data_IF_037994885893
#
_entry.id   IF_037994885893
#
_cell.length_a   1.000
_cell.length_b   1.000
_cell.length_c   1.000
_cell.angle_alpha   90.00
_cell.angle_beta   90.00
_cell.angle_gamma   90.00
#
_symmetry.space_group_name_H-M   'P 1'
#
loop_
_entity.id
_entity.type
_entity.pdbx_description
1 polymer ?
#
# COMPACT_ATOMS: atom_id res chain seq x y z
N UNK A 1 3.68 13.09 56.18
CA UNK A 1 3.97 13.35 54.71
C UNK A 1 3.20 15.10 54.51
N UNK A 2 5.10 16.08 54.08
CA UNK A 2 4.44 17.40 54.21
C UNK A 2 2.91 17.86 53.01
N UNK A 3 2.52 18.78 53.62
CA UNK A 3 1.24 19.06 52.45
C UNK A 3 1.67 19.73 51.26
N UNK A 4 2.65 20.12 50.66
CA UNK A 4 3.72 20.58 49.91
C UNK A 4 3.67 19.72 48.44
N UNK A 5 4.13 18.18 49.14
CA UNK A 5 4.77 17.43 48.36
C UNK A 5 3.36 16.56 47.71
N UNK A 6 2.22 16.53 48.42
CA UNK A 6 1.30 15.91 48.14
C UNK A 6 0.60 17.06 47.17
N UNK A 7 0.30 18.21 46.90
CA UNK A 7 -0.27 19.11 45.91
C UNK A 7 0.66 19.16 44.92
N UNK A 8 2.24 19.37 44.94
CA UNK A 8 2.97 19.13 44.01
C UNK A 8 3.08 17.62 42.86
N UNK A 9 2.70 16.66 43.62
CA UNK A 9 2.75 15.26 43.08
C UNK A 9 1.14 15.56 42.75
N UNK A 10 -0.04 16.04 42.91
CA UNK A 10 -1.43 16.54 42.36
C UNK A 10 -1.22 16.89 41.02
N UNK A 11 -0.62 18.24 40.79
CA UNK A 11 0.02 19.23 39.78
C UNK A 11 0.54 18.13 38.48
N UNK A 12 1.52 17.05 39.02
CA UNK A 12 2.59 16.58 38.13
C UNK A 12 1.31 15.44 37.18
N UNK A 13 0.77 14.93 38.09
CA UNK A 13 -0.29 14.08 37.40
C UNK A 13 -1.35 14.64 37.00
N UNK A 14 -1.61 15.62 37.21
CA UNK A 14 -2.20 16.16 36.05
C UNK A 14 -1.84 16.93 34.85
N UNK A 15 -1.03 17.59 34.85
CA UNK A 15 -0.13 17.87 33.67
C UNK A 15 0.30 16.48 32.96
N UNK A 16 0.64 15.35 33.53
CA UNK A 16 0.93 14.58 32.96
C UNK A 16 -0.47 13.86 31.74
N UNK A 17 -1.68 13.72 32.48
CA UNK A 17 -2.85 13.90 32.25
C UNK A 17 -3.13 14.15 30.82
N UNK A 18 -2.96 15.97 30.81
CA UNK A 18 -3.37 16.53 29.87
C UNK A 18 -2.29 16.21 28.54
N UNK A 19 -1.06 15.90 28.97
CA UNK A 19 -0.42 15.35 27.21
C UNK A 19 -0.84 14.41 26.89
N UNK A 20 -2.01 13.63 27.06
CA UNK A 20 -2.07 12.23 25.86
C UNK A 20 -2.49 12.66 24.10
N UNK A 21 -1.87 13.05 24.28
CA UNK A 21 -1.74 13.57 22.59
C UNK A 21 -1.92 11.82 21.48
N UNK A 22 -2.77 11.73 20.99
CA UNK A 22 -3.75 10.49 20.07
C UNK A 22 -2.02 10.40 18.74
N UNK A 23 -1.70 9.70 18.96
CA UNK A 23 -0.11 9.70 17.58
C UNK A 23 -1.44 8.58 16.22
N UNK A 24 -1.43 9.60 15.39
CA UNK A 24 -2.12 9.46 13.93
C UNK A 24 -0.67 8.40 13.20
N UNK A 25 -0.57 7.45 12.95
CA UNK A 25 0.06 6.53 12.34
C UNK A 25 -0.15 7.27 10.31
N UNK A 26 0.58 7.68 10.05
CA UNK A 26 0.82 7.54 8.57
C UNK A 26 1.21 6.29 7.65
N UNK A 27 0.66 5.34 6.81
CA UNK A 27 1.16 4.38 5.97
C UNK A 27 1.20 5.03 4.53
N UNK A 28 1.88 4.44 3.76
CA UNK A 28 2.16 4.77 2.43
C UNK A 28 1.46 3.31 1.73
N UNK A 29 0.52 3.25 1.01
CA UNK A 29 0.39 2.20 0.64
C UNK A 29 0.20 2.30 -1.08
N UNK A 30 1.34 3.63 -1.75
CA UNK A 30 1.63 4.06 -3.00
C UNK A 30 3.17 2.75 -3.36
N UNK A 31 3.31 2.20 -2.41
CA UNK A 31 4.62 1.24 -2.22
C UNK A 31 4.47 0.02 -2.40
N UNK A 32 2.93 -0.65 -2.32
CA UNK A 32 2.19 -1.75 -2.95
C UNK A 32 2.62 -1.95 -4.29
N UNK A 33 3.21 -2.66 -4.64
CA UNK A 33 3.26 -3.28 -6.37
C UNK A 33 1.61 -3.25 -6.78
N UNK A 34 1.45 -2.96 -7.98
CA UNK A 34 0.09 -2.86 -8.28
C UNK A 34 -0.57 -4.48 -8.39
N UNK A 35 -0.03 -5.29 -8.19
CA UNK A 35 -0.30 -6.44 -8.05
C UNK A 35 0.00 -7.31 -7.14
N UNK A 36 -0.39 -9.15 -6.48
CA UNK A 36 0.19 -9.79 -5.62
C UNK A 36 1.51 -10.09 -6.03
N UNK A 37 1.70 -10.35 -7.49
CA UNK A 37 2.99 -11.10 -7.88
C UNK A 37 4.10 -9.87 -7.88
N UNK A 38 3.47 -8.86 -8.27
CA UNK A 38 4.83 -7.76 -8.23
C UNK A 38 4.94 -7.49 -6.54
N UNK A 39 4.41 -7.05 -5.76
CA UNK A 39 4.24 -7.07 -4.45
C UNK A 39 5.27 -8.48 -3.95
N UNK A 40 4.86 -9.94 -4.06
CA UNK A 40 5.48 -11.14 -3.47
C UNK A 40 7.03 -10.54 -4.14
N UNK A 41 7.87 -9.94 -5.59
CA UNK A 41 8.85 -10.28 -5.82
C UNK A 41 9.69 -8.80 -5.38
N UNK A 42 8.90 -8.08 -3.61
CA UNK A 42 9.84 -7.14 -3.66
C UNK A 42 9.93 -5.94 -4.40
N UNK A 43 9.64 -5.49 -5.74
CA UNK A 43 9.92 -4.45 -6.48
C UNK A 43 10.09 -4.99 -7.44
N UNK A 44 11.28 -6.81 -7.59
CA UNK A 44 11.99 -6.52 -9.00
C UNK A 44 11.04 -7.33 -9.95
N UNK A 45 9.45 -7.27 -10.22
CA UNK A 45 8.73 -7.27 -10.84
C UNK A 45 8.81 -6.59 -12.39
N UNK A 46 9.70 -5.70 -12.26
CA UNK A 46 9.96 -4.51 -13.48
C UNK A 46 11.03 -5.37 -14.46
N UNK A 47 11.60 -6.39 -14.17
CA UNK A 47 12.86 -7.47 -14.66
C UNK A 47 11.61 -8.51 -15.49
N UNK A 48 10.55 -8.94 -15.19
CA UNK A 48 9.89 -9.97 -15.58
C UNK A 48 7.77 -9.83 -15.54
N UNK A 49 8.41 -8.62 -15.81
CA UNK A 49 6.80 -7.55 -15.97
C UNK A 49 6.10 -8.67 -17.30
N UNK A 50 5.53 -9.98 -17.39
CA UNK A 50 5.66 -10.63 -18.77
C UNK A 50 3.46 -10.82 -18.58
N UNK A 51 3.15 -10.04 -17.70
CA UNK A 51 1.53 -10.25 -17.91
C UNK A 51 1.04 -9.01 -17.70
N UNK A 52 -0.23 -8.76 -17.63
CA UNK A 52 -1.37 -7.56 -17.72
C UNK A 52 -1.34 -6.82 -17.08
N UNK A 53 -0.29 -6.69 -15.53
CA UNK A 53 0.12 -6.27 -14.76
C UNK A 53 1.44 -5.26 -14.70
N UNK A 54 1.73 -5.90 -15.92
CA UNK A 54 2.86 -5.23 -16.79
C UNK A 54 3.11 -3.78 -17.17
N UNK A 55 1.64 -3.22 -17.44
CA UNK A 55 0.59 -1.80 -17.41
C UNK A 55 1.46 -0.99 -16.37
N UNK A 56 1.84 -1.01 -15.26
CA UNK A 56 2.14 -0.64 -13.71
C UNK A 56 3.44 -0.67 -13.89
N UNK A 57 4.47 -1.57 -14.11
CA UNK A 57 6.00 -1.84 -13.97
C UNK A 57 6.28 -1.25 -15.20
N UNK A 58 6.33 -1.92 -16.34
CA UNK A 58 7.32 -1.81 -17.38
C UNK A 58 6.25 -2.33 -18.42
N UNK A 59 5.73 -1.08 -19.13
CA UNK A 59 5.12 -1.15 -20.30
C UNK A 59 5.61 -1.87 -20.96
N UNK A 60 6.74 -1.68 -21.22
CA UNK A 60 7.27 -2.73 -22.71
C UNK A 60 7.34 -3.62 -22.76
N UNK A 61 7.21 -4.47 -21.52
CA UNK A 61 6.73 -5.98 -21.47
C UNK A 61 5.26 -6.64 -22.17
N UNK A 62 4.58 -5.49 -21.99
CA UNK A 62 3.35 -6.08 -23.24
C UNK A 62 3.80 -6.89 -24.25
N UNK A 63 4.39 -5.60 -24.84
CA UNK A 63 5.02 -6.68 -26.40
C UNK A 63 5.22 -8.19 -25.98
N UNK A 64 5.32 -8.89 -25.16
CA UNK A 64 5.96 -10.23 -25.06
C UNK A 64 4.38 -11.28 -24.57
N UNK A 65 3.04 -10.16 -24.71
CA UNK A 65 2.21 -11.11 -24.26
C UNK A 65 1.56 -11.46 -25.57
N UNK A 66 1.18 -13.06 -25.84
CA UNK A 66 0.57 -13.10 -26.58
C UNK A 66 -0.97 -13.41 -26.36
N UNK A 67 -1.23 -13.33 -25.50
CA UNK A 67 -3.07 -13.74 -25.19
C UNK A 67 -3.96 -12.33 -24.74
N UNK A 68 -4.49 -11.88 -25.06
CA UNK A 68 -6.09 -11.06 -23.80
C UNK A 68 -5.53 -12.35 -22.28
N UNK A 69 -5.49 -10.87 -21.77
CA UNK A 69 -5.49 -11.25 -20.59
C UNK A 69 -6.58 -9.76 -19.77
N UNK A 70 -7.13 -10.18 -18.36
CA UNK A 70 -7.69 -9.54 -17.36
C UNK A 70 -7.12 -9.50 -15.91
N UNK A 71 -6.57 -8.73 -15.48
CA UNK A 71 -6.15 -8.81 -14.24
C UNK A 71 -6.53 -7.93 -13.07
N UNK A 72 -6.92 -8.92 -12.18
CA UNK A 72 -7.87 -7.64 -10.47
C UNK A 72 -6.80 -8.54 -9.65
N UNK A 73 -6.35 -7.36 -8.94
CA UNK A 73 -5.85 -7.75 -7.49
C UNK A 73 -6.11 -6.72 -6.37
N UNK A 74 -6.72 -7.26 -5.18
CA UNK A 74 -6.90 -6.82 -3.86
C UNK A 74 -5.99 -6.83 -2.94
N UNK A 75 -5.71 -5.52 -2.42
CA UNK A 75 -4.90 -5.62 -1.38
C UNK A 75 -6.02 -4.95 -0.15
N UNK A 76 -6.01 -6.33 1.22
CA UNK A 76 -6.10 -5.47 2.54
C UNK A 76 -5.09 -5.29 3.34
N UNK A 77 -4.86 -4.23 4.19
CA UNK A 77 -3.42 -3.91 4.89
C UNK A 77 -3.91 -3.85 6.01
N UNK A 78 -3.29 -4.45 6.92
CA UNK A 78 -3.67 -4.62 8.49
C UNK A 78 -2.80 -3.88 9.32
N UNK A 79 -2.89 -2.62 9.11
CA UNK A 79 -1.75 -2.02 10.27
C UNK A 79 -2.09 -1.84 11.79
N UNK A 80 -1.30 -1.95 12.73
CA UNK A 80 -1.35 -1.49 13.91
C UNK A 80 -1.30 -0.04 14.08
N UNK A 81 -2.48 0.11 14.89
CA UNK A 81 -2.62 1.59 15.11
C UNK A 81 -3.32 2.25 14.63
N UNK A 82 -3.91 2.02 13.17
CA UNK A 82 -5.21 2.62 11.75
C UNK A 82 -5.99 1.74 12.23
N UNK A 83 -7.24 2.06 13.07
CA UNK A 83 -8.46 1.76 13.39
C UNK A 83 -9.51 2.88 12.43
N UNK A 84 -10.24 1.43 11.42
CA UNK A 84 -11.40 2.05 11.16
C UNK A 84 -11.01 2.74 9.41
N UNK A 85 -9.92 2.48 9.00
CA UNK A 85 -9.46 3.36 7.69
C UNK A 85 -9.63 2.02 6.73
N UNK A 86 -9.77 2.54 5.35
CA UNK A 86 -10.02 1.67 4.27
C UNK A 86 -8.81 1.72 3.26
N UNK A 87 -7.52 1.32 4.01
CA UNK A 87 -6.59 0.42 3.78
C UNK A 87 -6.44 -0.03 2.54
N UNK A 88 -7.27 -0.34 1.69
CA UNK A 88 -7.52 -1.43 0.67
C UNK A 88 -7.17 -0.81 -0.59
N UNK A 89 -6.53 -1.26 -1.65
CA UNK A 89 -6.34 -1.17 -2.47
C UNK A 89 -6.64 -2.11 -3.78
N UNK A 90 -7.58 -1.93 -5.05
CA UNK A 90 -7.84 -2.48 -5.86
C UNK A 90 -7.53 -1.82 -7.28
N UNK A 91 -6.65 -2.85 -7.92
CA UNK A 91 -6.50 -2.61 -9.33
C UNK A 91 -6.93 -3.78 -10.02
N UNK A 92 -7.16 -3.34 -11.15
CA UNK A 92 -7.88 -4.06 -12.19
C UNK A 92 -6.98 -3.60 -13.74
N UNK A 93 -6.46 -4.66 -14.40
CA UNK A 93 -5.65 -4.61 -15.69
C UNK A 93 -6.31 -5.14 -16.89
N UNK A 94 -6.22 -4.94 -17.96
CA UNK A 94 -7.25 -5.38 -19.38
C UNK A 94 -5.66 -5.16 -20.30
N UNK A 95 -5.42 -6.11 -20.79
CA UNK A 95 -4.42 -6.22 -21.86
C UNK A 95 -5.16 -6.99 -23.40
N UNK A 96 -4.39 -6.35 -24.53
CA UNK A 96 -5.06 -6.87 -25.64
C UNK A 96 -3.76 -6.94 -26.41
N UNK A 97 -3.12 -7.83 -27.01
CA UNK A 97 -2.64 -7.81 -28.30
C UNK A 97 -2.90 -7.53 -29.32
N UNK A 98 -2.00 -7.25 -29.93
CA UNK A 98 -2.09 -6.38 -31.60
C UNK A 98 -1.10 -6.74 -32.22
N UNK A 99 -1.13 -8.22 -32.49
CA UNK A 99 0.24 -8.98 -33.47
C UNK A 99 1.15 -9.26 -32.27
N UNK A 100 2.62 -9.68 -33.19
CA UNK A 100 3.44 -10.16 -32.53
C UNK A 100 4.32 -9.64 -31.48
N UNK A 101 4.13 -8.33 -31.44
CA UNK A 101 5.53 -7.15 -31.14
C UNK A 101 4.54 -5.77 -30.20
N UNK A 102 2.84 -6.27 -30.56
CA UNK A 102 2.37 -4.56 -30.29
C UNK A 102 1.49 -5.21 -29.21
N UNK A 103 0.93 -4.75 -28.24
CA UNK A 103 -0.23 -5.05 -27.42
C UNK A 103 -0.87 -3.47 -27.06
N UNK A 104 -2.25 -3.53 -26.20
CA UNK A 104 -2.27 -2.45 -26.17
C UNK A 104 -2.98 -2.71 -24.42
N UNK A 105 -2.61 -1.82 -22.94
CA UNK A 105 -2.86 -2.37 -22.05
C UNK A 105 -3.25 -0.84 -21.13
N UNK A 106 -4.43 -1.18 -20.26
CA UNK A 106 -4.79 -0.26 -19.36
C UNK A 106 -4.77 -0.96 -18.00
N UNK A 107 -5.17 -0.09 -17.02
CA UNK A 107 -4.69 -0.24 -15.49
C UNK A 107 -5.38 0.89 -14.65
#
# INVERSE_FOLDING_TARGET
>A
MRPNLKRSLVIGIGLICLTTFQAEAIVNIQSLGASARSTALGNAYVAVADNGDAVFANPAGLATIDNRQLGYTNVSLLFSGIDGDNLGQHVASFTQPLGEKMALGVG
#
